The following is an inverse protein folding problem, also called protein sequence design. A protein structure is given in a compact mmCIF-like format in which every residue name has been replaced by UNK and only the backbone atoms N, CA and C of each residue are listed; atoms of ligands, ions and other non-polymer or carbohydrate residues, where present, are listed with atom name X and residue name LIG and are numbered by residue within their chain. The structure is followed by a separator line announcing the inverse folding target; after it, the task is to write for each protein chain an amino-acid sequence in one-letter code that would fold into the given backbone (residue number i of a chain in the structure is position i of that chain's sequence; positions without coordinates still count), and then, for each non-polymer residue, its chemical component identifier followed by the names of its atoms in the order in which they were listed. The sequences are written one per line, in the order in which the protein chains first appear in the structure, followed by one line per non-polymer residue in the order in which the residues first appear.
data_IF_765188057090
#
_entry.id   IF_765188057090
#
_cell.length_a   1.000
_cell.length_b   1.000
_cell.length_c   1.000
_cell.angle_alpha   90.00
_cell.angle_beta   90.00
_cell.angle_gamma   90.00
#
_symmetry.space_group_name_H-M   'P 1'
#
loop_
_entity.id
_entity.type
_entity.pdbx_description
1 polymer ?
#
# COMPACT_ATOMS: atom_id res chain seq x y z
N UNK A 1 -8.79 3.76 -13.80
CA UNK A 1 -8.94 2.80 -12.55
C UNK A 1 -10.19 1.86 -13.69
N UNK A 2 -10.56 0.80 -13.64
CA UNK A 2 -11.63 0.01 -14.33
C UNK A 2 -12.79 0.05 -13.42
N UNK A 3 -12.85 0.48 -12.50
CA UNK A 3 -13.84 0.63 -11.37
C UNK A 3 -14.40 2.11 -11.42
N UNK A 4 -13.65 2.76 -11.82
CA UNK A 4 -13.67 4.01 -11.99
C UNK A 4 -14.85 4.79 -13.80
N UNK A 5 -15.64 5.81 -13.64
CA UNK A 5 -16.17 6.10 -14.97
C UNK A 5 -15.85 7.89 -14.76
N UNK A 6 -14.89 8.19 -16.11
CA UNK A 6 -14.83 9.76 -16.20
C UNK A 6 -16.00 10.39 -16.50
N UNK A 7 -16.29 11.53 -16.06
CA UNK A 7 -17.36 12.16 -16.70
C UNK A 7 -16.66 13.92 -16.87
N UNK A 8 -17.28 14.32 -18.26
CA UNK A 8 -16.75 15.77 -18.47
C UNK A 8 -17.17 16.82 -17.40
N UNK A 9 -15.85 17.59 -17.71
CA UNK A 9 -15.69 18.25 -16.23
C UNK A 9 -15.47 18.05 -14.70
N UNK A 10 -15.39 16.32 -14.48
CA UNK A 10 -14.92 16.16 -13.40
C UNK A 10 -13.50 16.21 -13.38
N UNK A 11 -13.11 16.94 -11.92
CA UNK A 11 -11.80 16.91 -11.62
C UNK A 11 -11.38 15.44 -10.66
N UNK A 12 -10.40 15.31 -11.05
CA UNK A 12 -9.71 13.99 -11.00
C UNK A 12 -7.87 14.65 -9.96
N UNK A 13 -7.58 13.66 -9.36
CA UNK A 13 -6.02 14.25 -9.44
C UNK A 13 -5.55 12.45 -9.67
N UNK A 14 -4.61 12.94 -10.78
CA UNK A 14 -3.71 11.72 -11.60
C UNK A 14 -2.58 12.25 -11.38
N UNK A 15 -1.50 11.01 -11.69
CA UNK A 15 0.11 11.14 -11.66
C UNK A 15 0.43 11.49 -13.45
N UNK A 16 1.27 12.29 -13.00
CA UNK A 16 1.83 12.69 -15.04
C UNK A 16 3.02 11.73 -14.64
N UNK A 17 2.84 10.41 -15.62
CA UNK A 17 3.79 9.74 -15.82
C UNK A 17 5.04 9.62 -16.31
N UNK A 18 4.35 10.55 -18.01
CA UNK A 18 5.53 10.89 -18.83
C UNK A 18 5.38 12.40 -19.60
N UNK A 19 6.06 12.85 -20.04
CA UNK A 19 6.04 14.17 -20.91
C UNK A 19 6.56 13.67 -22.34
N UNK A 20 5.96 13.90 -23.15
CA UNK A 20 6.76 13.49 -24.67
C UNK A 20 6.68 15.33 -25.16
N UNK A 21 8.03 15.48 -25.42
CA UNK A 21 8.18 16.68 -26.67
C UNK A 21 8.14 16.42 -27.98
N UNK A 22 6.89 16.66 -28.72
CA UNK A 22 6.21 16.34 -29.82
C UNK A 22 6.61 17.52 -30.76
N UNK A 23 6.45 17.69 -32.45
CA UNK A 23 6.56 18.64 -33.31
C UNK A 23 5.40 20.09 -32.91
N UNK A 24 3.87 18.87 -32.69
CA UNK A 24 2.75 19.21 -32.25
C UNK A 24 2.48 19.77 -31.31
N UNK A 25 3.76 19.81 -30.36
CA UNK A 25 3.73 20.34 -28.66
C UNK A 25 3.76 18.85 -27.49
N UNK A 26 3.80 19.41 -26.61
CA UNK A 26 4.70 18.35 -25.37
C UNK A 26 2.78 17.25 -25.10
N UNK A 27 2.75 16.36 -25.32
CA UNK A 27 2.22 15.06 -24.95
C UNK A 27 1.94 14.98 -23.26
N UNK A 28 1.06 14.95 -22.30
CA UNK A 28 1.44 14.54 -21.26
C UNK A 28 0.45 13.27 -20.91
N UNK A 29 0.97 12.16 -20.53
CA UNK A 29 0.61 10.96 -19.70
C UNK A 29 0.58 10.94 -18.55
N UNK A 30 -1.23 10.78 -18.09
CA UNK A 30 -1.52 10.93 -16.73
C UNK A 30 -1.84 9.11 -16.52
N UNK A 31 -2.14 8.82 -15.15
CA UNK A 31 -2.05 7.56 -14.67
C UNK A 31 -3.02 7.80 -13.53
N UNK A 32 -3.90 7.00 -13.32
CA UNK A 32 -4.41 6.40 -12.16
C UNK A 32 -4.39 5.15 -11.34
N UNK A 33 -3.68 4.14 -11.99
CA UNK A 33 -3.30 3.19 -11.25
C UNK A 33 -2.23 2.68 -10.99
N UNK A 34 -1.60 3.68 -11.56
CA UNK A 34 0.50 3.60 -11.50
C UNK A 34 0.69 4.17 -9.79
N UNK A 35 1.77 3.07 -8.57
CA UNK A 35 1.66 2.81 -7.46
C UNK A 35 2.26 4.36 -7.07
N UNK A 36 2.67 5.33 -8.01
CA UNK A 36 3.10 6.38 -7.34
C UNK A 36 1.91 7.40 -7.32
N UNK A 37 0.85 7.39 -7.64
CA UNK A 37 -0.49 8.36 -7.60
C UNK A 37 -0.59 8.31 -5.81
N UNK A 38 -0.94 6.87 -5.17
CA UNK A 38 -0.62 6.42 -4.08
C UNK A 38 0.22 7.42 -3.13
N UNK A 39 1.54 7.32 -3.34
CA UNK A 39 2.26 7.51 -2.33
C UNK A 39 2.67 9.43 -2.84
N UNK A 40 2.15 9.80 -3.75
CA UNK A 40 2.13 11.46 -3.80
C UNK A 40 0.49 11.53 -3.02
N UNK A 41 -0.66 11.09 -3.33
CA UNK A 41 -1.56 11.39 -2.51
C UNK A 41 -1.34 11.04 -0.84
N UNK A 42 -0.56 10.28 -0.24
CA UNK A 42 0.05 10.25 1.25
C UNK A 42 0.88 11.45 1.46
N UNK A 43 2.06 11.73 0.78
CA UNK A 43 3.01 13.38 0.78
C UNK A 43 1.98 14.13 1.09
N UNK A 44 0.77 14.29 0.25
CA UNK A 44 -0.40 15.63 0.39
C UNK A 44 -0.93 15.50 1.86
N UNK A 45 -1.24 14.17 2.10
CA UNK A 45 -1.76 14.21 3.32
C UNK A 45 -1.53 13.89 4.28
N UNK A 46 -0.32 13.52 3.96
CA UNK A 46 0.54 13.46 6.04
C UNK A 46 1.62 14.34 5.59
N UNK A 47 1.80 14.94 6.38
CA UNK A 47 2.86 16.19 6.18
C UNK A 47 4.22 15.81 6.61
N UNK A 48 4.19 14.44 7.28
CA UNK A 48 5.32 13.74 8.26
C UNK A 48 6.13 13.30 7.06
N UNK A 49 5.44 12.57 5.98
CA UNK A 49 5.74 12.06 4.83
C UNK A 49 6.22 12.85 4.06
N UNK A 50 5.99 14.15 3.88
CA UNK A 50 6.03 15.32 2.73
C UNK A 50 7.82 15.66 3.42
N UNK A 51 7.49 15.68 5.09
CA UNK A 51 8.97 16.33 5.60
C UNK A 51 10.19 15.34 5.28
N UNK A 52 9.47 14.02 5.09
CA UNK A 52 10.62 12.84 5.45
C UNK A 52 10.82 12.25 6.88
N UNK A 53 10.45 12.84 7.48
CA UNK A 53 10.36 11.79 9.30
C UNK A 53 9.37 10.65 9.15
N UNK A 54 8.65 10.16 8.14
CA UNK A 54 7.78 9.18 8.02
C UNK A 54 8.31 8.69 6.45
N UNK A 55 8.71 7.42 6.44
CA UNK A 55 9.00 7.00 4.98
C UNK A 55 8.41 5.74 4.33
N UNK A 56 7.54 5.87 3.25
CA UNK A 56 6.97 4.82 2.55
C UNK A 56 8.28 4.14 2.06
N UNK A 57 8.37 2.86 2.24
CA UNK A 57 9.37 2.01 2.08
C UNK A 57 8.76 0.92 1.02
N UNK A 58 7.35 0.53 0.51
CA UNK A 58 6.97 -0.52 -0.41
C UNK A 58 5.80 0.18 -0.63
N UNK A 59 4.78 -0.24 -1.88
CA UNK A 59 3.77 -0.20 -2.07
C UNK A 59 3.09 -1.46 -2.98
N UNK A 60 1.85 -1.86 -2.38
CA UNK A 60 1.51 -3.04 -3.47
C UNK A 60 0.13 -2.79 -3.73
N UNK A 61 -0.25 -2.52 -4.66
CA UNK A 61 -1.59 -2.30 -5.20
C UNK A 61 -2.34 -3.06 -6.33
N UNK A 62 -3.70 -3.26 -6.02
CA UNK A 62 -4.72 -3.20 -6.93
C UNK A 62 -5.84 -2.80 -6.89
N UNK A 63 -5.36 -1.91 -7.82
CA UNK A 63 -6.07 -0.33 -8.25
C UNK A 63 -7.62 -1.23 -8.42
N UNK A 64 -8.58 0.36 -7.38
CA UNK A 64 -9.87 0.38 -7.44
C UNK A 64 -10.11 -0.55 -6.72
N UNK A 65 -9.19 -1.63 -5.89
CA UNK A 65 -10.26 -2.28 -4.89
C UNK A 65 -9.25 -2.81 -3.24
N UNK A 66 -7.85 -2.70 -3.15
CA UNK A 66 -6.88 -2.52 -2.48
C UNK A 66 -5.36 -3.04 -2.73
N UNK A 67 -5.20 -1.71 -1.64
CA UNK A 67 -3.77 -1.68 -1.53
C UNK A 67 -2.55 -1.96 -0.15
N UNK A 68 -1.24 -2.16 0.25
CA UNK A 68 -1.46 -2.01 1.21
C UNK A 68 0.23 -1.10 0.87
N UNK A 69 1.00 -0.30 1.95
CA UNK A 69 1.59 0.76 2.05
C UNK A 69 2.40 0.44 3.48
N UNK A 70 4.21 -0.28 2.82
CA UNK A 70 4.58 0.45 4.33
C UNK A 70 5.20 1.15 4.34
N UNK A 71 5.19 1.44 5.75
CA UNK A 71 5.91 2.66 6.22
C UNK A 71 6.92 2.80 7.19
N UNK A 72 8.13 3.28 7.73
CA UNK A 72 9.04 3.33 8.56
C UNK A 72 8.91 4.98 9.02
N UNK A 73 9.85 5.00 10.17
CA UNK A 73 10.22 6.05 10.89
C UNK A 73 11.42 5.66 11.43
N UNK A 74 12.39 6.65 11.64
CA UNK A 74 13.76 6.66 12.73
C UNK A 74 13.72 7.27 14.42
N UNK A 75 12.37 8.29 14.20
CA UNK A 75 11.90 8.71 15.05
C UNK A 75 11.21 7.55 16.07
N UNK A 76 11.82 7.30 17.27
CA UNK A 76 11.01 6.42 18.10
C UNK A 76 10.05 6.49 18.83
N UNK A 77 10.28 8.11 19.14
CA UNK A 77 8.92 8.48 19.49
C UNK A 77 7.48 8.82 18.72
N UNK A 78 7.66 8.24 17.28
CA UNK A 78 6.60 8.41 16.76
C UNK A 78 6.01 7.26 16.14
N UNK A 79 4.67 7.03 15.95
CA UNK A 79 4.10 5.62 15.23
C UNK A 79 3.70 6.24 14.21
N UNK A 80 4.43 5.33 13.06
CA UNK A 80 4.22 5.63 11.17
C UNK A 80 3.28 5.22 11.41
N UNK A 81 2.40 4.55 11.58
CA UNK A 81 0.85 3.31 11.25
C UNK A 81 -0.32 5.13 11.87
N UNK A 82 -0.01 4.94 13.05
CA UNK A 82 -0.83 6.03 13.90
C UNK A 82 -0.91 7.13 13.04
N UNK A 83 0.33 7.51 12.73
CA UNK A 83 0.64 9.13 11.56
C UNK A 83 0.01 9.41 10.31
N UNK A 84 0.11 7.67 9.64
CA UNK A 84 -0.47 7.89 8.16
C UNK A 84 -1.95 7.46 8.32
N UNK A 85 -2.23 6.81 9.37
CA UNK A 85 -3.83 6.92 9.28
C UNK A 85 -4.75 8.38 9.93
N UNK A 86 -3.97 8.70 10.67
CA UNK A 86 -4.81 10.27 11.28
C UNK A 86 -5.73 10.02 12.08
N UNK A 87 -6.21 11.12 13.11
CA UNK A 87 -7.03 11.46 14.21
C UNK A 87 -8.47 10.33 13.42
N UNK A 88 -9.00 9.44 13.79
CA UNK A 88 -10.21 8.78 13.76
C UNK A 88 -10.28 8.09 12.06
N UNK A 89 -8.75 7.87 11.73
CA UNK A 89 -8.75 7.18 10.54
C UNK A 89 -8.89 8.52 9.35
N UNK A 90 -9.21 9.40 9.77
CA UNK A 90 -9.13 10.54 8.83
C UNK A 90 -8.42 10.76 7.50
N UNK A 91 -7.06 10.43 7.99
CA UNK A 91 -6.15 11.07 6.75
C UNK A 91 -5.81 9.80 5.41
N UNK A 92 -6.37 8.13 6.00
CA UNK A 92 -6.75 7.21 5.04
C UNK A 92 -8.02 7.17 4.51
N UNK A 93 -8.91 8.02 5.30
CA UNK A 93 -10.33 7.68 4.85
C UNK A 93 -10.38 9.12 3.62
N UNK A 94 -9.78 9.90 3.65
CA UNK A 94 -9.30 10.88 2.51
C UNK A 94 -8.94 10.20 1.53
N UNK A 95 -7.79 9.63 1.60
CA UNK A 95 -7.27 8.67 0.17
C UNK A 95 -8.18 7.59 -0.69
N UNK A 96 -8.97 6.90 0.59
CA UNK A 96 -9.59 5.57 0.02
C UNK A 96 -10.80 6.88 -0.75
N UNK A 97 -11.23 7.94 0.08
CA UNK A 97 -12.13 8.46 -1.09
C UNK A 97 -12.16 9.28 -2.30
N UNK A 98 -10.82 9.88 -2.31
CA UNK A 98 -10.27 10.01 -3.32
C UNK A 98 -9.76 8.83 -4.78
N UNK A 99 -9.88 7.71 -4.17
CA UNK A 99 -9.53 6.77 -4.76
C UNK A 99 -10.91 5.81 -5.19
N UNK A 100 -12.14 6.53 -4.81
CA UNK A 100 -13.47 5.94 -5.25
C UNK A 100 -13.18 4.45 -4.16
N UNK A 101 -13.44 4.29 -2.99
CA UNK A 101 -13.50 3.40 -2.32
C UNK A 101 -12.37 2.22 -2.15
N UNK A 102 -11.18 2.67 -2.75
CA UNK A 102 -10.19 1.37 -2.84
C UNK A 102 -9.03 1.48 -1.08
N UNK A 103 -9.53 0.39 -0.61
CA UNK A 103 -9.05 -0.18 0.48
C UNK A 103 -7.31 -0.17 0.69
N UNK A 104 -7.30 0.12 1.88
CA UNK A 104 -6.04 0.64 2.24
C UNK A 104 -5.53 0.27 3.12
N UNK A 105 -4.61 -0.96 3.16
CA UNK A 105 -4.34 -1.26 4.21
C UNK A 105 -2.44 -0.39 4.85
N UNK A 106 -2.37 0.11 5.93
CA UNK A 106 -1.08 0.94 6.28
C UNK A 106 -0.16 -0.36 7.06
N UNK A 107 0.91 -0.39 6.65
CA UNK A 107 1.93 -1.71 7.27
C UNK A 107 3.25 -0.90 7.74
N UNK A 108 3.18 -1.70 8.90
CA UNK A 108 4.36 -1.54 9.69
C UNK A 108 5.75 -1.54 9.15
N UNK A 109 7.05 -0.98 8.47
CA UNK A 109 8.02 -2.02 8.37
C UNK A 109 8.61 -2.54 9.29
N UNK A 110 9.51 -3.53 9.14
CA UNK A 110 10.53 -3.39 10.41
C UNK A 110 11.78 -4.55 10.13
N UNK A 111 13.01 -4.18 10.39
CA UNK A 111 14.17 -5.07 9.92
C UNK A 111 13.71 -6.49 9.73
N UNK A 112 13.48 -7.47 10.95
CA UNK A 112 13.23 -8.49 11.23
C UNK A 112 12.00 -9.12 10.03
N UNK A 113 12.54 -9.32 8.83
CA UNK A 113 11.39 -10.47 8.18
C UNK A 113 10.26 -10.84 8.60
N UNK A 114 10.41 -11.69 9.27
CA UNK A 114 9.80 -12.26 10.53
C UNK A 114 8.04 -11.83 10.84
N UNK A 115 8.78 -10.28 11.18
CA UNK A 115 7.93 -9.47 11.79
C UNK A 115 7.01 -8.47 10.93
N UNK A 116 7.92 -8.22 9.85
CA UNK A 116 7.34 -7.24 8.76
C UNK A 116 6.56 -8.10 8.04
N UNK A 117 6.43 -9.43 7.88
CA UNK A 117 5.63 -10.21 6.78
C UNK A 117 4.19 -10.43 8.02
N UNK A 118 4.60 -10.78 9.25
CA UNK A 118 3.14 -10.74 10.14
C UNK A 118 2.52 -9.42 9.76
N UNK A 119 3.14 -7.99 9.87
CA UNK A 119 2.41 -6.94 9.86
C UNK A 119 1.63 -6.57 8.80
N UNK A 120 2.44 -7.73 6.93
CA UNK A 120 1.89 -7.22 5.80
C UNK A 120 0.34 -8.00 5.82
N UNK A 121 0.53 -9.12 7.01
CA UNK A 121 -0.29 -9.88 6.77
C UNK A 121 -1.93 -9.57 7.10
N UNK A 122 -1.91 -8.27 8.10
CA UNK A 122 -3.14 -7.54 8.55
C UNK A 122 -3.98 -7.09 7.88
N UNK A 123 -5.40 -7.72 7.99
CA UNK A 123 -5.85 -7.77 9.57
C UNK A 123 -6.01 -9.29 10.05
N UNK A 124 -5.07 -10.51 9.48
CA UNK A 124 -5.19 -11.55 10.10
C UNK A 124 -3.98 -11.86 11.26
N UNK A 125 -4.18 -12.57 12.01
CA UNK A 125 -3.16 -12.92 13.08
C UNK A 125 -2.84 -13.88 12.55
N UNK A 126 -0.89 -13.60 12.97
CA UNK A 126 -0.07 -14.55 13.00
C UNK A 126 0.70 -14.87 13.85
N UNK A 127 0.51 -16.30 13.38
CA UNK A 127 1.15 -17.34 14.98
C UNK A 127 2.59 -17.39 14.87
N UNK A 128 3.06 -18.01 13.97
CA UNK A 128 5.18 -18.10 13.32
C UNK A 128 4.92 -17.99 11.55
N UNK A 129 6.07 -17.06 11.58
CA UNK A 129 6.67 -17.40 10.07
C UNK A 129 8.04 -18.76 10.02
N UNK A 130 8.09 -19.17 9.05
CA UNK A 130 9.45 -20.18 8.52
C UNK A 130 10.09 -19.30 7.89
N UNK A 131 10.92 -18.93 7.23
CA UNK A 131 11.92 -18.97 6.14
C UNK A 131 11.90 -20.59 5.37
N UNK A 132 12.16 -20.69 4.23
CA UNK A 132 12.72 -21.91 3.21
C UNK A 132 14.36 -20.61 2.71
N UNK A 133 15.58 -21.94 3.12
CA UNK A 133 16.39 -21.54 3.23
C UNK A 133 16.84 -21.44 1.39
N UNK A 134 16.73 -21.85 0.60
CA UNK A 134 16.42 -21.92 -0.60
C UNK A 134 16.24 -20.59 -1.67
N UNK A 135 15.01 -20.14 -1.31
CA UNK A 135 14.15 -19.23 -1.98
C UNK A 135 13.89 -17.64 -0.99
N UNK A 136 13.78 -16.86 -1.55
CA UNK A 136 13.05 -15.72 -0.50
C UNK A 136 11.46 -16.14 -0.49
N UNK A 137 11.21 -17.38 0.09
CA UNK A 137 10.01 -17.54 0.15
C UNK A 137 9.92 -18.06 1.84
N UNK A 138 8.54 -18.02 2.14
CA UNK A 138 8.48 -18.35 3.45
C UNK A 138 7.18 -19.22 3.97
N UNK A 139 6.55 -20.12 4.93
CA UNK A 139 5.62 -20.18 5.68
C UNK A 139 5.03 -19.61 6.13
N UNK A 140 3.89 -19.38 6.64
CA UNK A 140 3.26 -18.75 7.53
C UNK A 140 1.98 -19.42 8.17
N UNK A 141 2.28 -19.50 9.52
CA UNK A 141 0.61 -20.50 10.22
C UNK A 141 0.30 -19.26 10.65
N UNK A 142 -1.30 -19.79 10.85
CA UNK A 142 -2.07 -19.07 11.33
C UNK A 142 -3.12 -19.80 12.02
N UNK A 143 -3.77 -19.46 13.08
CA UNK A 143 -5.03 -19.84 13.52
C UNK A 143 -6.11 -20.46 12.40
N UNK A 144 -6.56 -21.85 12.67
CA UNK A 144 -7.40 -22.60 11.39
C UNK A 144 -8.76 -21.06 11.14
N UNK A 145 -9.12 -20.44 11.91
CA UNK A 145 -10.25 -19.51 12.16
C UNK A 145 -9.75 -18.06 11.63
N UNK A 146 -8.44 -17.93 11.18
CA UNK A 146 -7.82 -16.61 10.65
C UNK A 146 -7.10 -17.12 9.11
N UNK A 147 -7.32 -18.42 8.98
CA UNK A 147 -6.80 -18.64 7.43
C UNK A 147 -7.69 -17.81 5.70
N UNK A 148 -8.70 -18.10 5.75
CA UNK A 148 -9.47 -17.62 5.10
C UNK A 148 -9.02 -15.80 5.14
N UNK A 149 -8.84 -15.32 5.77
CA UNK A 149 -8.60 -13.87 6.64
C UNK A 149 -7.20 -13.42 6.11
N UNK A 150 -6.25 -14.61 6.43
CA UNK A 150 -5.16 -14.01 6.36
C UNK A 150 -4.50 -14.59 4.53
N UNK A 151 -5.50 -15.37 4.09
CA UNK A 151 -5.59 -15.87 2.00
C UNK A 151 -5.99 -14.25 1.56
N UNK A 152 -7.61 -14.01 2.31
CA UNK A 152 -8.34 -13.24 1.61
C UNK A 152 -8.82 -13.27 0.30
N UNK A 153 -9.80 -12.41 -0.20
CA UNK A 153 -11.03 -12.56 -1.40
C UNK A 153 -9.87 -13.55 -2.87
N UNK A 154 -9.86 -14.22 -2.98
CA UNK A 154 -9.39 -14.51 -4.21
C UNK A 154 -7.86 -14.53 -4.18
N UNK A 155 -7.66 -14.66 -2.69
CA UNK A 155 -5.93 -14.85 -2.62
C UNK A 155 -5.44 -13.47 -2.65
N UNK A 156 -6.35 -12.12 -2.57
CA UNK A 156 -5.29 -10.88 -2.38
C UNK A 156 -4.91 -10.34 -1.01
N UNK A 157 -5.09 -11.05 0.04
CA UNK A 157 -4.53 -10.52 1.10
C UNK A 157 -2.94 -11.19 0.68
N UNK A 158 -2.47 -12.23 1.25
CA UNK A 158 -1.45 -12.77 0.68
C UNK A 158 -0.76 -12.49 -0.48
N UNK A 159 -1.74 -12.28 -1.46
CA UNK A 159 -0.72 -11.68 -2.88
C UNK A 159 -0.27 -10.41 -2.26
N UNK A 160 -0.60 -9.60 -2.12
CA UNK A 160 -0.33 -7.66 -1.81
C UNK A 160 1.07 -8.06 -0.59
N UNK A 161 0.34 -8.70 0.54
CA UNK A 161 1.57 -9.14 1.51
C UNK A 161 2.87 -9.65 0.68
N UNK A 162 2.80 -10.53 -0.29
CA UNK A 162 3.98 -11.02 -1.00
C UNK A 162 4.69 -10.08 -2.05
N UNK A 163 3.68 -9.05 -2.85
CA UNK A 163 4.51 -8.51 -3.49
C UNK A 163 4.91 -6.76 -2.12
N UNK A 164 4.40 -6.52 -1.63
CA UNK A 164 4.61 -5.72 -0.88
C UNK A 164 5.90 -5.93 0.02
N UNK A 165 6.48 -7.05 0.78
CA UNK A 165 7.37 -7.67 1.83
C UNK A 165 8.63 -8.85 0.44
N UNK A 166 7.77 -8.63 -0.97
CA UNK A 166 9.02 -8.87 -1.82
C UNK A 166 9.45 -10.43 -1.22
N UNK A 167 8.69 -11.47 -0.31
CA UNK A 167 8.74 -12.85 -0.08
C UNK A 167 7.65 -13.53 -0.94
N UNK A 168 7.96 -14.69 -1.20
CA UNK A 168 6.88 -15.69 -1.30
C UNK A 168 6.22 -16.08 -0.21
N UNK A 169 5.22 -16.21 -0.49
CA UNK A 169 3.71 -16.55 1.25
C UNK A 169 3.40 -18.15 1.03
N UNK A 170 3.79 -18.85 1.84
CA UNK A 170 2.96 -19.88 1.67
C UNK A 170 1.88 -20.45 2.68
#
# INVERSE_FOLDING_TARGET
IPTEEYLPDQRIKVLVSKVDNTTKGPQIFVSRTHPDLLKRLFEQEVPEIYDGVVEIVSIAREAGDRAKVAVRTNDANLDPVGTCVGPRGQRVHNIVEELNGENMDIVEWNEDPAIYIKNALNPAQVLKVEFNSDNNGCIVVVPDHQLSLAIGKRGQNARLAAKLTGYRID
#
